data_IF_635732516217
#
_entry.id   IF_635732516217
#
_cell.length_a   1.000
_cell.length_b   1.000
_cell.length_c   1.000
_cell.angle_alpha   90.00
_cell.angle_beta   90.00
_cell.angle_gamma   90.00
#
_symmetry.space_group_name_H-M   'P 1'
#
loop_
_entity.id
_entity.type
_entity.pdbx_description
1 polymer ?
#
# COMPACT_ATOMS: atom_id res chain seq x y z
N UNK A 1 -1.81 -15.88 16.65
CA UNK A 1 -1.81 -14.42 16.26
C UNK A 1 -0.17 -14.41 14.91
N UNK A 2 -0.82 -14.11 13.51
CA UNK A 2 -0.51 -14.72 12.62
C UNK A 2 0.68 -13.94 12.24
N UNK A 3 0.80 -13.24 12.52
CA UNK A 3 2.62 -12.10 12.63
C UNK A 3 3.06 -11.83 13.78
N UNK A 4 2.79 -12.63 14.71
CA UNK A 4 3.52 -12.97 16.30
C UNK A 4 5.85 -12.48 15.89
N UNK A 5 5.78 -11.18 16.38
CA UNK A 5 7.11 -11.21 16.79
C UNK A 5 7.82 -10.66 15.36
N UNK A 6 6.87 -10.62 14.40
CA UNK A 6 7.24 -9.94 13.10
C UNK A 6 7.32 -8.50 12.97
N UNK A 7 8.51 -7.66 12.11
CA UNK A 7 7.99 -6.36 12.55
C UNK A 7 7.77 -5.87 11.13
N UNK A 8 7.31 -4.68 10.62
CA UNK A 8 6.42 -4.29 9.43
C UNK A 8 6.77 -3.08 9.46
N UNK A 9 7.10 -2.23 8.57
CA UNK A 9 6.84 -1.08 7.66
C UNK A 9 5.73 -0.76 6.58
N UNK A 10 5.02 0.25 6.96
CA UNK A 10 3.70 0.35 6.38
C UNK A 10 3.90 1.96 6.15
N UNK A 11 4.04 1.96 4.24
CA UNK A 11 4.02 3.47 4.07
C UNK A 11 2.15 3.97 3.78
N UNK A 12 2.51 5.34 3.68
CA UNK A 12 0.64 5.93 3.54
C UNK A 12 -0.15 5.42 4.47
N UNK A 13 0.68 5.08 5.84
CA UNK A 13 -0.05 4.03 6.95
C UNK A 13 -0.74 4.87 7.67
N UNK A 14 -0.53 6.54 7.85
CA UNK A 14 -1.81 7.34 8.58
C UNK A 14 -3.42 7.50 8.45
N UNK A 15 -3.42 7.00 7.47
CA UNK A 15 -4.93 6.80 7.10
C UNK A 15 -5.73 5.72 6.36
N UNK A 16 -6.72 5.19 5.69
CA UNK A 16 -7.59 4.90 4.73
C UNK A 16 -6.68 3.00 5.06
N UNK A 17 -7.10 2.76 4.01
CA UNK A 17 -6.16 1.27 3.72
C UNK A 17 -4.43 0.94 4.58
N UNK A 18 -4.05 2.13 4.85
CA UNK A 18 -2.78 1.46 5.57
C UNK A 18 -3.07 1.98 6.87
N UNK A 19 -3.63 2.49 7.62
CA UNK A 19 -4.47 2.60 8.53
C UNK A 19 -5.34 1.39 9.49
N UNK A 20 -6.07 0.88 8.43
CA UNK A 20 -6.35 -0.75 9.28
C UNK A 20 -5.55 -1.35 8.83
N UNK A 21 -4.59 -1.69 7.86
CA UNK A 21 -3.92 -2.57 7.59
C UNK A 21 -2.27 -2.86 8.97
N UNK A 22 -2.47 -1.13 9.76
CA UNK A 22 -1.32 -1.09 10.78
C UNK A 22 -2.17 -1.85 12.23
N UNK A 23 -3.26 -1.40 12.15
CA UNK A 23 -4.07 -1.97 13.14
C UNK A 23 -4.65 -3.36 12.85
N UNK A 24 -5.03 -3.83 11.92
CA UNK A 24 -4.50 -5.14 12.45
C UNK A 24 -3.32 -6.18 11.97
N UNK A 25 -2.08 -5.30 11.76
CA UNK A 25 -0.90 -6.06 11.53
C UNK A 25 -0.72 -6.37 13.28
N UNK A 26 -0.90 -4.95 14.28
CA UNK A 26 -0.76 -4.90 15.59
C UNK A 26 -1.62 -5.97 16.47
N UNK A 27 -2.67 -6.30 16.09
CA UNK A 27 -3.74 -7.26 16.84
C UNK A 27 -3.27 -8.53 16.15
N UNK A 28 -2.45 -9.24 15.52
CA UNK A 28 -1.88 -10.21 14.57
C UNK A 28 -0.62 -10.01 15.40
N UNK A 29 -0.27 -9.52 16.02
CA UNK A 29 1.26 -9.39 17.06
C UNK A 29 2.10 -8.89 16.11
N UNK A 30 1.97 -8.00 15.41
CA UNK A 30 3.39 -7.58 14.52
C UNK A 30 3.81 -6.22 15.35
N UNK A 31 4.91 -5.66 15.49
CA UNK A 31 5.52 -4.79 15.80
C UNK A 31 5.47 -3.60 14.67
N UNK A 32 4.79 -2.75 14.79
CA UNK A 32 4.86 -1.78 13.12
C UNK A 32 4.90 -0.23 13.38
N UNK A 33 6.02 -0.05 12.30
CA UNK A 33 6.14 1.47 11.65
C UNK A 33 5.15 1.89 11.11
N UNK A 34 4.39 3.01 11.56
CA UNK A 34 3.67 4.01 10.66
C UNK A 34 4.13 4.99 10.15
N UNK A 35 4.59 4.64 8.42
CA UNK A 35 5.06 5.58 7.85
C UNK A 35 4.71 6.18 7.37
N UNK A 36 4.27 7.77 7.15
CA UNK A 36 3.60 8.83 6.55
C UNK A 36 3.87 10.44 6.54
N UNK A 37 3.63 10.76 5.65
CA UNK A 37 3.89 12.81 5.87
C UNK A 37 2.53 13.05 6.87
N UNK A 38 1.97 12.83 6.75
CA UNK A 38 0.80 13.07 8.13
C UNK A 38 1.13 12.96 9.66
N UNK A 39 1.73 14.05 9.92
CA UNK A 39 2.93 13.36 11.47
C UNK A 39 1.43 13.22 12.35
N UNK A 40 0.75 14.05 12.36
CA UNK A 40 -0.39 14.09 13.38
C UNK A 40 -1.33 12.94 13.79
N UNK A 41 -1.77 12.29 12.18
CA UNK A 41 -2.63 11.40 12.19
C UNK A 41 -1.60 9.80 12.31
N UNK A 42 -0.62 9.71 12.09
CA UNK A 42 0.48 8.54 12.14
C UNK A 42 1.00 9.04 13.57
N UNK A 43 0.97 9.75 13.95
CA UNK A 43 1.35 9.89 15.59
C UNK A 43 0.40 8.91 16.33
N UNK A 44 -1.35 9.73 16.06
CA UNK A 44 -2.27 9.14 16.72
C UNK A 44 -2.58 8.10 16.87
N UNK A 45 -2.30 7.56 15.31
CA UNK A 45 -2.37 6.44 15.38
C UNK A 45 -1.40 5.18 15.83
N UNK A 46 -0.17 5.25 16.00
CA UNK A 46 0.94 4.70 16.50
C UNK A 46 0.63 4.30 17.99
N UNK A 47 0.13 5.80 18.58
CA UNK A 47 -0.34 6.03 20.31
C UNK A 47 -1.60 5.13 20.51
N UNK A 48 -2.88 5.11 19.54
CA UNK A 48 -3.77 4.35 19.75
C UNK A 48 -3.90 2.47 19.76
N UNK A 49 -2.73 2.51 18.83
CA UNK A 49 -2.00 1.25 18.84
C UNK A 49 -1.31 1.00 20.23
N UNK A 50 -0.83 1.46 20.52
CA UNK A 50 0.08 0.99 22.00
C UNK A 50 -0.70 1.43 22.76
N UNK A 51 -1.69 1.90 23.05
CA UNK A 51 -2.86 1.95 24.41
C UNK A 51 -3.30 0.59 24.05
N UNK A 52 -4.14 0.15 22.97
CA UNK A 52 -4.21 -1.24 22.86
C UNK A 52 -3.55 -2.47 23.08
N UNK A 53 -2.32 -1.93 23.29
CA UNK A 53 -1.68 -3.02 23.43
C UNK A 53 -0.53 -3.89 22.46
N UNK A 54 -0.91 -2.96 21.18
CA UNK A 54 0.05 -3.67 20.38
C UNK A 54 1.66 -2.73 20.60
N UNK A 55 2.41 -2.70 19.54
CA UNK A 55 4.01 -2.36 19.21
C UNK A 55 3.84 -1.68 18.09
N UNK A 56 3.62 -0.19 18.10
CA UNK A 56 4.18 0.84 17.35
C UNK A 56 4.87 1.79 17.47
N UNK A 57 5.36 2.63 16.13
CA UNK A 57 5.94 4.16 16.09
C UNK A 57 5.78 4.55 15.02
N UNK A 58 5.56 5.83 14.97
CA UNK A 58 5.52 6.36 13.96
C UNK A 58 7.31 6.77 13.04
N UNK A 59 6.85 7.47 11.65
CA UNK A 59 8.10 7.39 11.09
C UNK A 59 7.52 8.74 10.28
N UNK A 60 8.04 9.86 10.50
CA UNK A 60 7.65 10.75 9.12
C UNK A 60 8.55 10.53 7.86
N UNK A 61 7.78 10.46 6.51
CA UNK A 61 8.33 9.65 5.86
C UNK A 61 7.85 10.07 4.60
N UNK A 62 8.28 11.06 3.28
CA UNK A 62 7.79 11.48 2.06
C UNK A 62 8.13 10.06 1.33
N UNK A 63 7.64 9.21 0.51
CA UNK A 63 8.15 8.05 0.10
C UNK A 63 8.91 8.82 -1.59
N UNK A 64 8.41 9.67 -1.44
CA UNK A 64 9.56 10.44 -3.00
C UNK A 64 10.72 10.62 -2.38
N UNK A 65 10.93 10.35 -1.16
CA UNK A 65 11.82 10.83 -0.65
C UNK A 65 13.16 9.53 -0.38
N UNK A 66 14.11 8.99 -1.07
CA UNK A 66 14.96 7.75 -1.17
C UNK A 66 15.42 8.31 0.88
N UNK A 67 16.00 8.79 1.40
CA UNK A 67 16.43 9.25 3.07
C UNK A 67 15.22 8.90 3.27
N UNK A 68 14.20 8.93 3.53
CA UNK A 68 12.74 9.14 4.37
C UNK A 68 12.38 7.68 4.13
N UNK A 69 12.15 6.79 3.49
CA UNK A 69 12.43 5.33 3.10
C UNK A 69 13.27 4.69 4.19
N UNK A 70 14.82 4.94 3.38
CA UNK A 70 15.57 4.34 3.85
C UNK A 70 15.85 4.68 5.86
N UNK A 71 15.36 5.80 6.36
CA UNK A 71 15.07 6.23 7.77
C UNK A 71 14.33 5.51 8.54
N UNK A 72 12.81 5.27 7.67
CA UNK A 72 11.83 4.27 8.25
C UNK A 72 11.98 3.19 8.14
N UNK A 73 12.86 1.94 7.50
CA UNK A 73 13.28 0.59 7.46
C UNK A 73 14.24 0.68 8.75
N UNK A 74 15.32 1.76 8.83
CA UNK A 74 16.16 1.78 10.31
C UNK A 74 15.96 1.90 11.28
N UNK A 75 14.92 2.78 11.00
CA UNK A 75 13.89 3.24 12.88
C UNK A 75 13.60 1.36 13.23
N UNK A 76 12.33 0.67 11.93
CA UNK A 76 12.31 -0.92 11.74
C UNK A 76 13.41 -1.76 12.59
N UNK A 77 14.61 -1.72 12.22
CA UNK A 77 15.51 -2.60 12.70
C UNK A 77 15.86 -2.07 14.03
N UNK A 78 15.92 -0.97 14.25
CA UNK A 78 16.71 -0.68 15.47
C UNK A 78 15.87 -0.73 16.74
N UNK A 79 14.46 -0.44 16.39
CA UNK A 79 13.53 -0.64 17.43
C UNK A 79 13.12 -1.56 17.76
N UNK A 80 13.14 -2.62 16.49
CA UNK A 80 12.04 -4.05 16.78
C UNK A 80 13.10 -5.14 16.45
N UNK A 81 14.86 -4.73 15.94
CA UNK A 81 16.04 -5.52 15.60
C UNK A 81 15.90 -6.67 14.27
N UNK A 82 14.68 -6.22 13.28
CA UNK A 82 14.24 -6.83 12.39
C UNK A 82 13.30 -5.91 11.40
N UNK A 83 13.55 -6.12 10.01
CA UNK A 83 12.35 -6.14 9.28
C UNK A 83 11.79 -7.32 8.26
N UNK A 84 10.34 -7.56 8.67
CA UNK A 84 9.85 -8.88 7.84
C UNK A 84 9.30 -8.61 6.76
N UNK A 85 8.18 -7.58 7.03
CA UNK A 85 6.98 -6.73 6.45
C UNK A 85 7.11 -5.51 5.65
N UNK A 86 7.01 -5.60 4.36
CA UNK A 86 6.65 -4.05 4.02
C UNK A 86 5.59 -4.07 3.33
N UNK A 87 4.73 -2.53 3.39
CA UNK A 87 3.37 -2.44 2.98
C UNK A 87 3.73 -1.32 2.26
N UNK A 88 4.34 -1.15 1.07
CA UNK A 88 4.57 -0.14 -0.01
C UNK A 88 2.82 0.42 -0.57
N UNK A 89 2.16 1.36 0.23
CA UNK A 89 0.44 1.29 0.19
C UNK A 89 0.36 2.94 -0.43
N UNK A 90 1.83 3.98 -0.19
CA UNK A 90 1.37 4.83 0.00
C UNK A 90 1.55 5.54 -1.78
N UNK A 91 0.21 6.54 -1.81
CA UNK A 91 0.20 7.01 -3.63
C UNK A 91 -0.70 7.70 -3.35
N UNK A 92 -0.36 9.03 -4.23
CA UNK A 92 -1.75 10.12 -5.05
C UNK A 92 -2.39 9.19 -6.28
N UNK A 93 -3.69 10.05 -6.08
CA UNK A 93 -3.65 9.92 -7.90
C UNK A 93 -4.28 10.97 -8.45
N UNK A 94 -4.14 11.46 -9.45
CA UNK A 94 -5.15 12.10 -11.00
C UNK A 94 -6.03 11.62 -11.59
N UNK A 95 -6.85 12.59 -12.00
CA UNK A 95 -8.33 11.70 -12.64
C UNK A 95 -7.65 12.43 -14.28
N UNK A 96 -6.69 13.18 -14.23
CA UNK A 96 -6.68 13.55 -15.80
C UNK A 96 -6.59 12.62 -16.75
N UNK A 97 -7.30 13.20 -17.93
CA UNK A 97 -7.18 12.44 -18.95
C UNK A 97 -5.88 12.42 -19.97
N UNK A 98 -5.37 11.58 -20.88
CA UNK A 98 -4.26 11.78 -21.76
C UNK A 98 -4.26 12.75 -22.30
N UNK A 99 -5.04 13.43 -22.98
CA UNK A 99 -4.95 15.25 -23.35
C UNK A 99 -4.60 16.24 -22.60
N UNK A 100 -5.39 16.12 -21.17
CA UNK A 100 -5.18 17.06 -20.08
C UNK A 100 -3.57 17.19 -19.14
N UNK A 101 -3.58 15.73 -18.81
CA UNK A 101 -2.20 15.75 -18.31
C UNK A 101 -1.05 16.12 -18.51
N UNK A 102 -0.60 16.17 -17.67
CA UNK A 102 0.99 17.35 -17.99
C UNK A 102 1.98 16.76 -17.60
N UNK A 103 3.44 16.93 -17.91
CA UNK A 103 4.65 16.08 -18.00
C UNK A 103 4.70 16.31 -16.52
N UNK A 104 4.91 16.91 -15.32
CA UNK A 104 4.96 17.56 -14.39
C UNK A 104 3.50 16.33 -12.93
N UNK A 105 2.70 16.37 -14.10
CA UNK A 105 1.95 15.48 -12.89
C UNK A 105 2.45 14.08 -13.33
N UNK A 106 2.85 13.42 -14.59
CA UNK A 106 3.31 12.91 -14.78
C UNK A 106 4.24 11.94 -14.10
N UNK A 107 4.86 12.72 -13.67
CA UNK A 107 6.45 12.53 -13.04
C UNK A 107 6.36 12.67 -11.37
N UNK A 108 5.33 13.57 -11.06
CA UNK A 108 4.59 13.37 -9.76
C UNK A 108 4.32 11.94 -9.23
N UNK A 109 3.18 11.44 -10.12
CA UNK A 109 2.64 10.02 -9.88
C UNK A 109 4.01 9.26 -10.15
N UNK A 110 4.59 8.90 -11.20
CA UNK A 110 6.02 8.14 -11.54
C UNK A 110 6.74 7.89 -10.14
N UNK A 111 6.90 9.09 -9.79
CA UNK A 111 8.07 9.58 -8.34
C UNK A 111 7.70 9.11 -7.12
N UNK A 112 6.25 9.27 -6.95
CA UNK A 112 5.13 8.71 -5.79
C UNK A 112 4.98 7.51 -5.56
N UNK A 113 3.88 7.36 -6.87
CA UNK A 113 3.69 5.54 -7.61
C UNK A 113 4.37 4.43 -7.31
N UNK A 114 5.26 4.90 -8.13
CA UNK A 114 6.05 3.29 -8.68
C UNK A 114 7.68 3.68 -8.31
N UNK A 115 7.88 4.79 -8.68
CA UNK A 115 9.75 5.27 -8.13
C UNK A 115 9.93 4.59 -6.80
N UNK A 116 8.95 4.81 -5.74
CA UNK A 116 8.86 4.74 -4.38
C UNK A 116 8.88 3.28 -4.19
N UNK A 117 7.55 2.96 -4.84
CA UNK A 117 7.69 1.28 -4.65
C UNK A 117 8.76 0.58 -5.03
N UNK A 118 9.55 0.70 -5.92
CA UNK A 118 11.10 0.41 -6.70
C UNK A 118 12.03 0.46 -5.79
N UNK A 119 11.94 1.42 -5.20
CA UNK A 119 13.26 1.94 -3.91
C UNK A 119 12.54 1.40 -2.52
N UNK A 120 11.43 1.05 -2.37
CA UNK A 120 10.99 0.50 -0.96
C UNK A 120 11.07 -1.06 -0.96
N UNK A 121 11.01 -1.36 -2.44
CA UNK A 121 11.32 -3.16 -2.23
C UNK A 121 12.51 -2.85 -2.19
N UNK A 122 13.33 -2.59 -3.03
CA UNK A 122 15.10 -2.99 -2.89
C UNK A 122 15.36 -2.91 -1.65
N UNK A 123 15.15 -1.47 -1.03
CA UNK A 123 15.92 -1.07 -0.24
C UNK A 123 15.22 -2.64 1.40
N UNK A 124 14.13 -2.68 1.48
CA UNK A 124 14.15 -3.66 2.19
C UNK A 124 14.47 -4.66 1.84
N UNK A 125 13.97 -5.40 0.86
CA UNK A 125 14.89 -6.76 0.68
C UNK A 125 16.61 -6.77 1.06
N UNK A 126 17.13 -5.68 0.74
CA UNK A 126 18.51 -5.90 0.92
C UNK A 126 18.38 -5.78 2.72
N UNK A 127 17.67 -5.37 3.42
CA UNK A 127 18.00 -5.19 4.92
C UNK A 127 17.28 -6.74 5.28
N UNK A 128 16.20 -7.13 4.45
CA UNK A 128 15.69 -9.01 5.08
C UNK A 128 16.60 -9.84 4.64
N UNK A 129 17.46 -9.22 3.60
CA UNK A 129 18.97 -10.10 3.42
C UNK A 129 19.62 -10.38 4.12
N UNK A 130 20.07 -9.28 4.47
CA UNK A 130 21.27 -8.94 5.64
C UNK A 130 20.91 -9.51 7.19
N UNK A 131 19.54 -9.33 7.32
CA UNK A 131 18.81 -10.01 8.59
C UNK A 131 18.96 -11.89 8.41
N UNK A 132 19.06 -12.53 6.88
CA UNK A 132 19.01 -13.70 6.78
C UNK A 132 17.62 -14.13 7.23
N UNK A 133 16.32 -13.41 7.08
CA UNK A 133 15.18 -14.00 7.87
C UNK A 133 14.34 -14.10 6.87
N UNK A 134 14.62 -14.00 5.47
CA UNK A 134 13.35 -13.92 4.34
C UNK A 134 12.74 -12.52 4.40
N UNK A 135 11.42 -12.57 3.89
CA UNK A 135 10.28 -11.59 4.23
C UNK A 135 9.40 -11.35 3.45
N UNK A 136 8.15 -11.11 3.61
CA UNK A 136 7.14 -10.31 2.62
C UNK A 136 7.35 -9.00 2.21
N UNK A 137 7.00 -8.78 0.82
CA UNK A 137 6.16 -7.23 0.30
C UNK A 137 5.60 -7.10 -0.41
N UNK A 138 4.73 -6.49 0.07
CA UNK A 138 3.32 -6.27 -0.49
C UNK A 138 2.97 -4.81 -1.17
N UNK A 139 2.73 -4.53 -2.23
CA UNK A 139 2.37 -3.11 -3.01
C UNK A 139 1.65 -3.23 -3.07
N UNK A 140 0.89 -2.30 -3.43
CA UNK A 140 -0.40 -1.32 -3.55
C UNK A 140 -1.00 -1.19 -5.06
N UNK A 141 -1.06 -2.16 -6.41
CA UNK A 141 -1.36 -1.67 -7.06
C UNK A 141 -2.91 -1.01 -7.45
N UNK A 142 -3.55 -1.35 -8.39
CA UNK A 142 -5.27 -1.27 -8.68
C UNK A 142 -6.02 -1.58 -9.57
N UNK A 143 -7.45 -2.32 -9.44
CA UNK A 143 -7.85 -2.26 -10.81
C UNK A 143 -7.68 -1.83 -11.88
N UNK A 144 -7.00 -0.80 -12.13
CA UNK A 144 -6.94 0.38 -12.96
C UNK A 144 -5.38 -0.34 -13.54
N UNK A 145 -5.26 -1.39 -13.01
CA UNK A 145 -3.82 -1.69 -13.56
C UNK A 145 -4.35 -3.32 -14.65
N UNK A 146 -5.27 -3.46 -14.65
CA UNK A 146 -6.41 -4.54 -14.96
C UNK A 146 -6.79 -3.76 -16.36
N UNK A 147 -8.21 -2.95 -15.69
CA UNK A 147 -8.99 -2.34 -16.40
C UNK A 147 -9.33 -0.98 -17.24
N UNK A 148 -9.44 -0.82 -18.62
CA UNK A 148 -9.35 0.79 -18.48
C UNK A 148 -10.56 1.40 -17.72
N UNK A 149 -10.03 3.03 -17.39
CA UNK A 149 -11.02 3.87 -17.08
C UNK A 149 -10.85 4.96 -18.05
N UNK A 150 -11.47 6.01 -18.24
CA UNK A 150 -12.07 7.22 -18.68
C UNK A 150 -11.09 8.04 -17.48
N UNK A 151 -10.20 8.63 -18.01
CA UNK A 151 -9.46 9.50 -17.06
C UNK A 151 -7.91 8.61 -16.48
N UNK A 152 -7.61 9.41 -15.03
CA UNK A 152 -7.08 8.55 -14.76
C UNK A 152 -5.09 8.33 -15.92
N UNK A 153 -5.23 8.71 -16.77
CA UNK A 153 -3.88 8.00 -17.39
C UNK A 153 -2.62 7.80 -17.19
N UNK A 154 -2.18 8.93 -16.22
CA UNK A 154 -0.36 9.10 -15.39
C UNK A 154 -1.03 7.39 -14.68
N UNK A 155 -2.01 7.87 -13.72
CA UNK A 155 -2.15 6.69 -12.80
C UNK A 155 -2.43 4.98 -13.42
N UNK A 156 -2.95 5.07 -14.02
CA UNK A 156 -3.14 3.39 -15.08
C UNK A 156 -1.61 3.34 -15.36
N UNK A 157 -0.63 4.13 -15.81
CA UNK A 157 0.89 3.86 -16.03
C UNK A 157 1.77 3.48 -14.88
N UNK A 158 1.28 4.24 -13.73
CA UNK A 158 2.26 3.65 -12.41
C UNK A 158 1.82 2.52 -11.79
N UNK A 159 -0.20 2.17 -11.87
CA UNK A 159 -0.34 0.99 -11.10
C UNK A 159 0.09 -0.18 -12.02
N UNK A 160 -0.16 -0.17 -13.13
CA UNK A 160 0.28 -1.35 -13.94
C UNK A 160 1.80 -1.29 -14.48
N UNK A 161 3.12 -0.21 -14.07
CA UNK A 161 4.42 -0.80 -13.90
C UNK A 161 4.63 -1.32 -12.10
N UNK A 162 3.99 -0.96 -11.61
CA UNK A 162 3.53 -1.51 -10.07
C UNK A 162 3.47 -3.30 -10.04
N UNK A 163 2.48 -3.57 -10.88
CA UNK A 163 2.24 -5.20 -11.06
C UNK A 163 3.42 -6.13 -11.76
N UNK A 164 3.67 -5.30 -12.46
CA UNK A 164 4.93 -5.41 -13.54
C UNK A 164 6.65 -5.99 -12.67
N UNK A 165 6.49 -4.59 -11.70
CA UNK A 165 7.70 -4.47 -10.93
C UNK A 165 7.73 -5.42 -9.99
N UNK A 166 6.25 -6.13 -9.54
CA UNK A 166 6.50 -6.94 -8.02
C UNK A 166 6.83 -8.78 -9.33
N UNK A 167 6.15 -8.59 -10.38
CA UNK A 167 6.57 -9.88 -11.02
C UNK A 167 8.18 -9.91 -11.31
N UNK A 168 8.72 -9.22 -11.48
CA UNK A 168 10.02 -9.35 -11.39
C UNK A 168 10.90 -9.31 -9.89
N UNK A 169 10.37 -8.55 -9.22
CA UNK A 169 10.93 -8.48 -8.11
C UNK A 169 10.75 -9.93 -7.10
N UNK A 170 10.09 -10.62 -7.54
CA UNK A 170 9.62 -12.16 -6.88
C UNK A 170 10.16 -13.28 -7.33
N UNK A 171 10.99 -12.71 -8.70
CA UNK A 171 11.37 -13.78 -9.01
C UNK A 171 13.34 -13.53 -8.70
N UNK A 172 13.75 -12.01 -8.08
CA UNK A 172 14.89 -11.86 -8.13
C UNK A 172 15.18 -11.85 -6.71
N UNK A 173 14.17 -12.44 -5.94
CA UNK A 173 13.94 -12.76 -4.24
C UNK A 173 13.73 -13.69 -3.84
N UNK A 174 12.92 -14.65 -4.72
CA UNK A 174 12.81 -15.90 -4.32
C UNK A 174 14.17 -17.19 -3.59
N UNK A 175 15.32 -17.06 -3.65
CA UNK A 175 16.28 -17.24 -3.17
C UNK A 175 16.34 -17.01 -2.47
N UNK A 176 16.19 -15.82 -1.67
CA UNK A 176 16.67 -15.18 -0.23
C UNK A 176 15.34 -15.44 0.09
N UNK A 177 14.02 -16.28 0.54
CA UNK A 177 12.87 -16.57 0.79
C UNK A 177 11.91 -15.57 1.13
N UNK A 178 12.54 -13.79 0.00
CA UNK A 178 11.48 -13.46 0.42
C UNK A 178 10.27 -13.60 -1.09
N UNK A 179 9.11 -12.98 -0.73
CA UNK A 179 7.65 -12.94 -1.26
C UNK A 179 7.68 -11.71 -1.85
N UNK A 180 6.96 -10.95 -2.84
CA UNK A 180 6.36 -10.11 -3.76
C UNK A 180 5.32 -10.34 -4.35
N UNK A 181 4.66 -9.34 -3.44
CA UNK A 181 2.93 -9.28 -4.08
C UNK A 181 2.67 -8.33 -4.19
N UNK A 182 1.49 -8.45 -4.62
CA UNK A 182 0.63 -6.65 -5.38
C UNK A 182 -1.50 -7.36 -4.57
N UNK A 183 -1.76 -6.21 -3.82
CA UNK A 183 -2.73 -5.97 -3.52
C UNK A 183 -3.50 -5.00 -4.83
N UNK A 184 -4.83 -5.63 -5.25
CA UNK A 184 -5.19 -4.61 -6.27
C UNK A 184 -6.95 -4.06 -5.84
N UNK A 185 -6.84 -3.50 -5.07
CA UNK A 185 -8.12 -2.91 -4.80
C UNK A 185 -9.00 -1.95 -5.72
N UNK A 186 -10.44 -2.59 -5.39
CA UNK A 186 -11.54 -1.75 -5.76
C UNK A 186 -11.48 -0.55 -5.42
N UNK A 187 -12.69 0.43 -5.53
CA UNK A 187 -13.60 1.37 -4.88
C UNK A 187 -13.19 1.36 -3.54
N UNK A 188 -12.26 1.44 -2.49
CA UNK A 188 -12.98 1.46 -1.16
C UNK A 188 -13.06 2.89 -0.53
N UNK A 189 -14.15 2.59 0.21
CA UNK A 189 -14.56 3.73 1.09
C UNK A 189 -13.43 4.38 2.35
N UNK A 190 -12.87 5.13 1.68
CA UNK A 190 -11.38 6.01 2.12
C UNK A 190 -11.38 7.55 2.50
N UNK A 191 -10.85 7.94 3.02
CA UNK A 191 -10.67 9.77 2.94
C UNK A 191 -10.23 10.35 2.03
N UNK A 192 -8.91 9.56 0.98
CA UNK A 192 -8.84 9.72 -0.02
C UNK A 192 -9.74 9.69 -0.99
N UNK A 193 -10.44 8.86 -1.35
CA UNK A 193 -11.75 8.68 -2.12
C UNK A 193 -12.90 9.66 -1.73
N UNK A 194 -13.02 10.58 -0.77
CA UNK A 194 -14.17 11.47 -0.58
C UNK A 194 -13.32 12.51 -1.03
N UNK A 195 -12.13 12.71 -0.74
CA UNK A 195 -11.42 14.15 -1.19
C UNK A 195 -11.21 13.85 -2.79
N UNK A 196 -11.13 12.98 -3.48
CA UNK A 196 -11.09 12.86 -4.98
C UNK A 196 -12.35 13.23 -5.70
N UNK A 197 -13.59 12.72 -4.88
CA UNK A 197 -14.68 13.19 -5.44
C UNK A 197 -15.24 14.72 -5.00
N UNK A 198 -14.53 15.32 -3.84
CA UNK A 198 -14.72 16.73 -3.65
C UNK A 198 -13.86 17.77 -4.75
N UNK A 199 -12.44 17.33 -5.24
CA UNK A 199 -11.89 18.08 -5.56
C UNK A 199 -11.86 17.73 -7.43
N UNK A 200 -12.69 16.82 -7.74
CA UNK A 200 -12.95 16.90 -8.91
C UNK A 200 -14.16 16.82 -9.55
N UNK A 201 -15.54 16.96 -8.94
CA UNK A 201 -16.36 17.26 -9.09
C UNK A 201 -17.15 18.70 -8.66
N UNK A 202 -18.08 19.29 -9.03
CA UNK A 202 -18.83 20.51 -8.25
C UNK A 202 -20.21 19.91 -7.36
N UNK A 203 -20.41 18.46 -7.87
CA UNK A 203 -21.25 17.53 -6.65
C UNK A 203 -20.39 16.10 -6.49
N UNK A 204 -19.80 16.65 -4.97
CA UNK A 204 -19.40 15.13 -4.27
C UNK A 204 -20.37 14.21 -4.33
N UNK A 205 -21.50 14.27 -3.92
CA UNK A 205 -22.75 13.01 -3.67
C UNK A 205 -23.14 12.88 -4.77
N UNK A 206 -23.32 13.43 -6.20
CA UNK A 206 -23.18 12.59 -7.66
C UNK A 206 -22.06 11.61 -7.84
N UNK A 207 -20.86 12.18 -7.80
CA UNK A 207 -19.22 11.50 -8.04
C UNK A 207 -19.84 10.23 -7.52
N UNK A 208 -19.78 10.41 -6.10
CA UNK A 208 -19.61 9.25 -5.34
C UNK A 208 -20.61 8.44 -5.43
N UNK A 209 -21.90 8.83 -6.17
CA UNK A 209 -22.61 7.73 -6.69
C UNK A 209 -22.72 6.95 -8.28
N UNK A 210 -21.82 7.84 -8.82
CA UNK A 210 -21.54 7.05 -10.11
C UNK A 210 -20.74 6.66 -9.69
N UNK A 211 -19.78 6.37 -8.61
CA UNK A 211 -18.39 5.50 -8.48
C UNK A 211 -19.09 4.05 -7.93
N UNK A 212 -20.27 4.64 -6.67
CA UNK A 212 -20.89 2.88 -6.72
C UNK A 212 -21.79 2.31 -7.49
N UNK A 213 -22.13 3.00 -8.51
CA UNK A 213 -22.94 2.62 -9.53
C UNK A 213 -22.20 1.20 -10.68
N UNK A 214 -21.08 1.43 -10.41
CA UNK A 214 -20.01 0.80 -11.56
C UNK A 214 -19.75 -0.50 -10.33
N UNK A 215 -19.72 -0.53 -9.09
CA UNK A 215 -19.51 -1.57 -8.41
C UNK A 215 -20.77 -2.82 -8.35
N UNK A 216 -20.25 -3.84 -8.84
CA UNK A 216 -21.57 -5.35 -9.13
C UNK A 216 -21.67 -5.12 -7.34
N UNK A 217 -21.34 -5.54 -6.30
CA UNK A 217 -21.69 -5.73 -5.00
C UNK A 217 -22.13 -4.30 -4.45
N UNK A 218 -22.66 -3.57 -5.26
CA UNK A 218 -23.80 -2.21 -5.00
C UNK A 218 -23.34 -1.92 -3.42
N UNK A 219 -22.16 -1.97 -3.35
CA UNK A 219 -21.42 -1.13 -2.17
C UNK A 219 -19.99 -0.91 -2.26
N UNK A 220 -19.22 -0.18 -1.32
CA UNK A 220 -17.84 0.17 -1.37
C UNK A 220 -16.78 -0.89 -0.82
N UNK A 221 -15.97 -1.07 -1.13
CA UNK A 221 -15.06 -2.18 0.03
C UNK A 221 -14.72 -1.31 0.99
N UNK A 222 -14.36 -1.50 2.08
CA UNK A 222 -13.78 -0.67 3.57
C UNK A 222 -12.13 -1.32 3.37
N UNK A 223 -11.53 -0.44 4.35
CA UNK A 223 -10.08 -0.38 3.99
C UNK A 223 -9.67 -2.20 5.07
N UNK A 224 -10.71 -2.51 6.46
CA UNK A 224 -10.07 -3.58 6.77
C UNK A 224 -10.50 -4.74 5.70
N UNK A 225 -11.28 -5.14 5.03
CA UNK A 225 -11.03 -5.86 3.53
C UNK A 225 -9.69 -5.83 3.36
N UNK A 226 -9.67 -4.95 2.30
CA UNK A 226 -8.26 -4.70 1.97
C UNK A 226 -7.44 -5.16 3.09
N UNK A 227 -7.29 -4.90 4.17
CA UNK A 227 -6.22 -5.14 5.62
C UNK A 227 -6.35 -6.58 5.61
N UNK A 228 -7.48 -7.46 5.78
CA UNK A 228 -7.58 -8.82 5.61
C UNK A 228 -6.87 -9.47 4.44
N UNK A 229 -6.57 -8.77 3.51
CA UNK A 229 -5.89 -9.58 1.75
C UNK A 229 -4.68 -9.39 2.27
N UNK A 230 -3.97 -7.88 2.64
CA UNK A 230 -3.12 -7.61 2.95
C UNK A 230 -1.81 -8.83 4.26
N UNK A 231 -2.71 -8.42 5.52
CA UNK A 231 -2.70 -9.69 6.13
C UNK A 231 -2.32 -11.32 5.81
N UNK A 232 -3.12 -11.54 4.57
CA UNK A 232 -2.59 -13.44 4.43
C UNK A 232 -1.63 -12.92 3.63
N UNK A 233 -1.17 -12.36 2.71
CA UNK A 233 -0.03 -12.02 1.75
C UNK A 233 0.98 -11.95 2.70
N UNK A 234 1.01 -11.41 3.71
CA UNK A 234 2.03 -10.92 4.75
C UNK A 234 2.42 -11.78 5.70
N UNK A 235 1.78 -12.90 6.03
CA UNK A 235 1.73 -13.87 6.77
C UNK A 235 2.08 -15.02 6.05
N UNK A 236 2.71 -16.13 6.64
CA UNK A 236 3.15 -17.94 6.39
C UNK A 236 2.00 -18.87 5.62
N UNK A 237 0.87 -18.09 6.01
CA UNK A 237 -0.50 -18.65 5.08
C UNK A 237 -0.05 -18.27 3.91
N UNK A 238 0.34 -17.42 2.86
CA UNK A 238 0.70 -17.26 1.65
C UNK A 238 1.79 -17.71 1.58
N UNK A 239 3.05 -18.49 2.08
CA UNK A 239 3.96 -19.06 1.79
C UNK A 239 4.52 -19.55 0.23
N UNK A 240 3.64 -19.80 -0.41
CA UNK A 240 3.87 -20.42 -1.85
C UNK A 240 2.81 -19.38 -2.83
N UNK A 241 2.76 -18.00 -2.21
CA UNK A 241 2.45 -17.16 -3.18
C UNK A 241 3.34 -16.43 -3.44
N UNK A 242 4.22 -15.81 -4.34
CA UNK A 242 4.75 -14.99 -4.87
C UNK A 242 4.82 -14.30 -6.61
N UNK A 243 5.13 -13.24 -6.36
CA UNK A 243 4.73 -12.72 -8.01
C UNK A 243 3.31 -12.46 -8.49
N UNK A 244 2.21 -12.31 -7.75
CA UNK A 244 1.01 -12.37 -7.53
C UNK A 244 0.34 -11.51 -7.74
N UNK A 245 -0.69 -11.08 -8.14
CA UNK A 245 -1.42 -9.38 -8.47
C UNK A 245 -3.00 -9.89 -7.51
N UNK A 246 -3.21 -9.86 -6.55
CA UNK A 246 -5.01 -10.30 -6.08
C UNK A 246 -5.43 -8.95 -5.90
N UNK A 247 -6.74 -9.23 -6.95
CA UNK A 247 -7.72 -8.46 -6.83
C UNK A 247 -8.87 -8.23 -6.08
N UNK A 248 -8.95 -7.25 -4.95
CA UNK A 248 -10.28 -6.93 -3.84
C UNK A 248 -11.20 -5.86 -4.62
N UNK A 249 -12.50 -6.02 -5.18
CA UNK A 249 -12.31 -5.08 -5.80
C UNK A 249 -14.31 -5.10 -6.05
N UNK A 250 -14.73 -6.27 -5.47
CA UNK A 250 -16.36 -6.81 -5.30
C UNK A 250 -16.68 -6.60 -7.15
N UNK A 251 -16.10 -7.52 -7.22
CA UNK A 251 -15.83 -7.86 -9.06
C UNK A 251 -16.52 -7.31 -10.16
N UNK A 252 -15.67 -5.71 -9.97
CA UNK A 252 -15.34 -4.82 -10.64
C UNK A 252 -14.78 -5.30 -11.85
N UNK A 253 -13.97 -6.16 -11.90
CA UNK A 253 -12.94 -6.24 -13.06
C UNK A 253 -13.56 -7.60 -13.88
N UNK A 254 -14.60 -8.22 -13.36
CA UNK A 254 -14.59 -9.50 -14.42
C UNK A 254 -16.23 -9.10 -14.96
N UNK A 255 -16.79 -7.99 -14.75
CA UNK A 255 -18.33 -7.49 -15.40
C UNK A 255 -17.76 -6.98 -16.72
#
# INVERSE_FOLDING_TARGET
>A
MRLADRAAVLTGAANGIGAATARRFAEEGASVVVADVDEAAGTALASEIVETGGKAVFANCDVAERADLEAAFDLCSDRFGRLDIVFNNAAIQDTRNILDATDEDFDKLVRVNLRSVFIGTREAARRMIDHGNGGSIVNTGSTFAIVGSPGYAAYHATKGGVTSLTRGAAINLIEHGIRVNTICPGTIDTPGLRHGAETTSDDPDAAMASYLALQPMKRFGTPEEIANTVLFLASDEASFVTGESFVADGGYTVV
#
